data_IF_057947203520
#
_entry.id   IF_057947203520
#
_cell.length_a   1.000
_cell.length_b   1.000
_cell.length_c   1.000
_cell.angle_alpha   90.00
_cell.angle_beta   90.00
_cell.angle_gamma   90.00
#
_symmetry.space_group_name_H-M   'P 1'
#
loop_
_entity.id
_entity.type
_entity.pdbx_description
1 polymer ?
#
# COMPACT_ATOMS: atom_id res chain seq x y z
N UNK A 1 45.85 3.90 -1.07
CA UNK A 1 45.36 3.42 0.49
C UNK A 1 44.44 4.62 0.79
N UNK A 2 43.22 4.76 0.44
CA UNK A 2 42.14 5.65 1.10
C UNK A 2 40.78 6.07 0.07
N UNK A 3 40.74 6.28 -1.19
CA UNK A 3 39.84 6.13 -2.23
C UNK A 3 38.96 4.74 -2.01
N UNK A 4 39.37 3.76 -1.15
CA UNK A 4 38.41 2.49 -1.28
C UNK A 4 37.27 3.31 -0.44
N UNK A 5 36.07 2.11 -0.38
CA UNK A 5 35.08 2.35 0.68
C UNK A 5 34.17 3.00 0.60
N UNK A 6 33.89 4.30 -0.61
CA UNK A 6 32.33 5.32 -0.44
C UNK A 6 31.66 4.52 -1.71
N UNK A 7 32.40 3.77 -2.42
CA UNK A 7 31.03 2.84 -3.93
C UNK A 7 30.18 1.90 -3.63
N UNK A 8 30.72 0.82 -2.72
CA UNK A 8 29.89 0.27 -2.20
C UNK A 8 28.59 0.54 -1.20
N UNK A 9 29.08 1.57 -0.18
CA UNK A 9 27.99 2.26 0.67
C UNK A 9 26.35 2.52 -0.02
N UNK A 10 26.23 3.18 -1.47
CA UNK A 10 25.12 3.88 -2.02
C UNK A 10 24.78 2.97 -2.77
N UNK A 11 24.90 1.75 -2.93
CA UNK A 11 24.32 0.48 -4.25
C UNK A 11 23.08 -0.10 -2.92
N UNK A 12 23.02 -0.17 -1.67
CA UNK A 12 22.09 -0.29 -0.53
C UNK A 12 21.01 0.64 -0.50
N UNK A 13 20.41 1.38 -1.10
CA UNK A 13 19.32 2.34 -1.31
C UNK A 13 18.34 1.87 -2.39
N UNK A 14 18.44 0.69 -3.22
CA UNK A 14 18.09 0.42 -4.21
C UNK A 14 17.18 -0.57 -4.46
N UNK A 15 17.16 -1.58 -3.16
CA UNK A 15 16.52 -2.80 -2.75
C UNK A 15 15.29 -2.68 -1.76
N UNK A 16 14.13 -2.99 -2.54
CA UNK A 16 13.50 -2.77 -1.08
C UNK A 16 13.72 -4.49 -0.79
N UNK A 17 13.46 -4.22 0.41
CA UNK A 17 13.21 -4.54 2.17
C UNK A 17 12.27 -4.91 2.27
N UNK A 18 11.09 -5.48 2.48
CA UNK A 18 9.92 -5.42 3.26
C UNK A 18 10.48 -5.42 4.55
N UNK A 19 10.70 -4.17 5.60
CA UNK A 19 10.77 -5.09 7.17
C UNK A 19 9.07 -4.73 7.48
N UNK A 20 8.61 -4.85 8.49
CA UNK A 20 7.72 -4.58 8.96
C UNK A 20 7.87 -2.53 9.55
N UNK A 21 8.09 -2.46 8.67
CA UNK A 21 8.48 -0.37 8.62
C UNK A 21 7.62 0.03 9.20
N UNK A 22 6.91 0.23 10.16
CA UNK A 22 6.26 1.80 10.33
C UNK A 22 6.99 3.11 9.78
N UNK A 23 6.52 3.92 9.36
CA UNK A 23 7.40 5.44 8.90
C UNK A 23 8.02 5.88 10.32
N UNK A 24 9.48 6.31 10.37
CA UNK A 24 9.70 7.53 11.70
C UNK A 24 8.74 8.50 12.24
N UNK A 25 8.63 8.52 13.73
CA UNK A 25 8.31 10.00 14.25
C UNK A 25 8.25 10.92 13.17
N UNK A 26 8.69 11.23 12.45
CA UNK A 26 9.24 12.74 11.96
C UNK A 26 8.76 12.60 10.48
N UNK A 27 8.02 11.14 10.14
CA UNK A 27 7.52 10.95 9.03
C UNK A 27 5.99 10.75 9.10
N UNK A 28 5.79 10.95 9.57
CA UNK A 28 4.24 10.96 10.49
C UNK A 28 3.31 12.38 9.82
N UNK A 29 2.10 12.53 9.13
CA UNK A 29 1.00 13.36 8.67
C UNK A 29 -0.08 13.50 9.11
N UNK A 30 -0.67 14.11 9.38
CA UNK A 30 -2.66 14.56 9.07
C UNK A 30 -2.75 14.47 7.88
N UNK A 31 -3.14 13.52 6.76
CA UNK A 31 -3.08 14.03 5.34
C UNK A 31 -4.28 13.23 5.00
N UNK A 32 -4.72 13.04 3.53
CA UNK A 32 -5.93 12.79 2.94
C UNK A 32 -5.51 11.73 1.68
N UNK A 33 -6.09 11.17 1.53
CA UNK A 33 -6.11 9.84 0.08
C UNK A 33 -7.87 9.86 -0.75
N UNK A 34 -7.49 9.15 -1.71
CA UNK A 34 -8.92 8.98 -1.89
C UNK A 34 -8.82 7.62 -1.77
N UNK A 35 -10.68 6.80 -1.01
CA UNK A 35 -10.43 5.15 -0.85
C UNK A 35 -11.74 5.21 -1.54
N UNK A 36 -12.15 4.22 -2.54
CA UNK A 36 -13.33 3.84 -2.86
C UNK A 36 -14.16 5.01 -3.38
N UNK A 37 -13.54 6.25 -4.19
CA UNK A 37 -13.94 7.62 -4.96
C UNK A 37 -14.45 8.61 -3.30
N UNK A 38 -13.86 7.95 -2.67
CA UNK A 38 -14.37 9.16 -1.25
C UNK A 38 -13.19 9.48 -0.20
N UNK A 39 -13.27 10.93 0.08
CA UNK A 39 -11.73 11.42 0.42
C UNK A 39 -12.07 10.88 2.06
N UNK A 40 -10.60 10.05 2.45
CA UNK A 40 -10.26 9.84 3.91
C UNK A 40 -8.57 10.47 4.60
N UNK A 41 -9.62 11.21 5.52
CA UNK A 41 -8.48 11.22 6.20
C UNK A 41 -8.04 10.74 7.37
N UNK A 42 -7.07 10.72 7.82
CA UNK A 42 -6.18 10.26 9.16
C UNK A 42 -5.13 10.31 9.15
N UNK A 43 -4.23 10.22 10.88
CA UNK A 43 -2.91 10.38 10.83
C UNK A 43 -2.24 9.28 10.59
N UNK A 44 -1.01 9.31 10.21
CA UNK A 44 -0.17 7.96 9.45
C UNK A 44 1.10 8.74 8.85
N UNK A 45 1.89 7.68 8.00
CA UNK A 45 2.89 7.80 6.93
C UNK A 45 2.76 8.72 6.12
N UNK A 46 3.63 9.50 5.95
CA UNK A 46 2.89 10.75 4.40
C UNK A 46 2.95 10.31 3.24
N UNK A 47 3.75 8.94 3.33
CA UNK A 47 4.11 7.65 2.30
C UNK A 47 2.67 7.47 1.77
N UNK A 48 1.14 7.43 2.44
CA UNK A 48 0.10 6.95 2.96
C UNK A 48 -1.05 7.70 2.32
N UNK A 49 -0.74 9.40 2.20
CA UNK A 49 -1.45 10.79 1.73
C UNK A 49 -0.67 10.67 0.52
N UNK A 50 -2.42 11.00 -0.05
CA UNK A 50 -1.83 11.79 -1.27
C UNK A 50 -1.75 13.38 -1.23
N UNK A 51 -2.53 13.86 -0.50
CA UNK A 51 -3.52 15.22 -0.68
C UNK A 51 -3.10 15.30 0.81
N UNK A 52 -2.68 17.04 1.34
CA UNK A 52 -2.63 17.53 2.51
C UNK A 52 -3.73 17.84 3.19
N UNK A 53 -4.78 18.00 2.61
CA UNK A 53 -5.87 18.95 3.12
C UNK A 53 -6.93 18.03 2.71
N UNK A 54 -8.66 17.73 3.40
CA UNK A 54 -9.69 17.11 2.29
C UNK A 54 -9.96 17.74 1.12
N UNK A 55 -10.09 19.41 0.99
CA UNK A 55 -10.48 19.82 -0.01
C UNK A 55 -9.71 19.59 -0.71
N UNK A 56 -8.37 19.59 -0.98
CA UNK A 56 -7.49 19.20 -2.40
C UNK A 56 -7.89 17.90 -2.49
N UNK A 57 -8.32 16.69 -1.78
CA UNK A 57 -8.71 15.22 -2.21
C UNK A 57 -10.09 15.68 -2.60
N UNK A 58 -10.76 16.30 -2.42
CA UNK A 58 -12.03 16.62 -2.62
C UNK A 58 -12.31 17.28 -4.38
N UNK A 59 -10.92 17.97 -4.55
CA UNK A 59 -10.71 18.83 -6.05
C UNK A 59 -10.44 18.14 -6.54
N UNK A 60 -9.67 17.26 -6.54
CA UNK A 60 -9.32 16.05 -7.43
C UNK A 60 -10.40 15.31 -7.34
N UNK A 61 -11.42 14.77 -7.10
CA UNK A 61 -12.30 14.06 -6.98
C UNK A 61 -13.42 14.50 -7.50
N UNK A 62 -13.16 15.70 -7.97
CA UNK A 62 -13.96 16.49 -9.31
C UNK A 62 -13.35 16.21 -10.49
N UNK A 63 -12.06 16.47 -9.78
CA UNK A 63 -11.06 16.27 -11.61
C UNK A 63 -11.47 15.25 -12.23
N UNK A 64 -11.37 13.94 -11.08
CA UNK A 64 -11.55 12.38 -11.50
C UNK A 64 -10.58 11.79 -13.45
N UNK A 65 -9.48 12.51 -13.55
CA UNK A 65 -8.83 11.93 -13.92
C UNK A 65 -7.55 11.28 -13.97
N UNK A 66 -6.91 11.36 -12.87
CA UNK A 66 -6.25 10.82 -12.13
C UNK A 66 -6.44 9.95 -10.53
N UNK A 67 -7.64 9.50 -10.88
CA UNK A 67 -7.85 8.52 -9.62
C UNK A 67 -7.86 7.05 -10.62
N UNK A 68 -6.75 6.28 -10.06
CA UNK A 68 -6.10 5.33 -10.44
C UNK A 68 -7.80 4.08 -9.65
N UNK A 69 -8.23 4.33 -8.86
CA UNK A 69 -8.81 3.43 -8.01
C UNK A 69 -10.17 3.16 -8.96
N UNK A 70 -10.33 4.27 -9.80
CA UNK A 70 -11.72 4.36 -10.88
C UNK A 70 -11.70 3.12 -11.54
N UNK A 71 -10.51 2.65 -12.09
CA UNK A 71 -10.40 1.80 -13.04
C UNK A 71 -10.48 0.09 -12.62
N UNK A 72 -10.81 0.44 -11.16
CA UNK A 72 -11.00 -0.52 -10.16
C UNK A 72 -10.01 -1.72 -10.21
N UNK A 73 -8.60 -1.74 -10.25
CA UNK A 73 -7.80 -2.43 -10.63
C UNK A 73 -7.83 -3.61 -9.52
N UNK A 74 -8.51 -3.44 -8.24
CA UNK A 74 -8.77 -4.80 -6.96
C UNK A 74 -9.43 -6.14 -7.27
N UNK A 75 -9.46 -7.17 -7.70
CA UNK A 75 -10.28 -7.66 -8.20
C UNK A 75 -11.26 -8.33 -6.70
N UNK A 76 -11.85 -9.74 -6.89
CA UNK A 76 -12.63 -9.93 -6.06
C UNK A 76 -12.88 -9.44 -4.94
N UNK A 77 -13.82 -8.14 -5.22
CA UNK A 77 -14.60 -7.56 -4.27
C UNK A 77 -12.95 -6.34 -3.12
N UNK A 78 -12.09 -6.59 -3.33
CA UNK A 78 -10.80 -6.00 -2.60
C UNK A 78 -10.82 -4.24 -2.91
N UNK A 79 -10.72 -3.70 -1.83
CA UNK A 79 -11.17 -2.09 -1.38
C UNK A 79 -9.58 -1.92 -2.13
N UNK A 80 -10.00 -0.49 -2.85
CA UNK A 80 -8.61 0.54 -3.41
C UNK A 80 -8.61 1.23 -3.14
N UNK A 81 -7.63 1.57 -2.39
CA UNK A 81 -6.76 2.77 -1.62
C UNK A 81 -5.78 3.92 -2.79
N UNK A 82 -5.62 4.51 -2.87
CA UNK A 82 -4.57 5.70 -3.24
C UNK A 82 -3.32 6.06 -2.47
N UNK A 83 -2.42 5.97 -3.30
CA UNK A 83 -1.02 6.34 -1.97
C UNK A 83 -0.09 6.48 -3.16
N UNK A 84 0.85 7.32 -2.51
CA UNK A 84 2.09 8.03 -3.26
C UNK A 84 2.63 7.42 -3.80
N UNK A 85 3.01 5.87 -2.98
CA UNK A 85 4.27 4.88 -3.19
C UNK A 85 3.76 4.26 -4.23
N UNK A 86 4.74 3.97 -5.71
CA UNK A 86 4.90 3.54 -6.82
C UNK A 86 3.95 1.87 -6.59
N UNK A 87 2.97 0.93 -7.00
CA UNK A 87 2.43 2.00 -8.23
C UNK A 87 0.96 3.04 -8.39
N UNK A 88 1.34 3.24 -6.92
CA UNK A 88 0.23 4.47 -6.68
C UNK A 88 -0.87 4.24 -6.55
N UNK A 89 -1.02 2.77 -5.78
CA UNK A 89 -2.48 2.52 -5.04
C UNK A 89 -2.30 1.52 -4.37
N UNK A 90 -3.09 0.87 -3.68
CA UNK A 90 -2.64 0.00 -2.43
C UNK A 90 -4.10 -0.98 -2.54
N UNK A 91 -4.19 -2.18 -2.68
CA UNK A 91 -5.24 -2.95 -3.02
C UNK A 91 -5.93 -3.62 -1.07
N UNK A 92 -6.76 -3.20 -0.53
CA UNK A 92 -6.65 -3.85 0.66
C UNK A 92 -7.76 -5.09 0.69
N UNK A 93 -7.33 -6.85 0.66
CA UNK A 93 -7.86 -7.98 0.57
C UNK A 93 -8.37 -8.43 1.66
N UNK A 94 -8.38 -7.84 2.74
CA UNK A 94 -9.36 -8.76 4.16
C UNK A 94 -10.47 -8.59 4.41
N UNK A 95 -10.98 -10.21 5.10
CA UNK A 95 -12.23 -10.25 4.49
C UNK A 95 -12.78 -11.02 2.79
N UNK A 96 -12.14 -10.69 2.05
CA UNK A 96 -12.61 -11.21 0.82
C UNK A 96 -12.15 -12.55 0.20
N UNK A 97 -11.45 -13.13 1.33
CA UNK A 97 -10.91 -14.53 0.76
C UNK A 97 -9.79 -14.41 0.01
N UNK A 98 -9.41 -13.66 -0.62
CA UNK A 98 -8.09 -13.35 -1.55
C UNK A 98 -7.09 -12.79 -0.95
N UNK A 99 -6.00 -12.76 -1.57
CA UNK A 99 -4.62 -11.97 -1.18
C UNK A 99 -3.70 -11.90 -2.42
N UNK A 100 -2.37 -10.71 -2.41
CA UNK A 100 -1.72 -10.57 -3.50
C UNK A 100 -2.39 -9.15 -3.91
N UNK A 101 -1.53 -8.59 -4.74
CA UNK A 101 -1.18 -7.12 -5.17
C UNK A 101 -2.61 -6.58 -5.45
N UNK A 102 -3.64 -7.05 -6.34
CA UNK A 102 -4.88 -6.98 -7.00
C UNK A 102 -5.54 -8.28 -5.89
N UNK A 103 -5.43 -8.40 -4.84
CA UNK A 103 -6.82 -9.68 -4.50
C UNK A 103 -6.70 -10.89 -6.00
N UNK A 104 -5.82 -11.23 -6.84
CA UNK A 104 -6.04 -12.26 -7.66
C UNK A 104 -5.59 -13.53 -7.17
N UNK A 105 -4.97 -13.97 -5.92
CA UNK A 105 -5.11 -15.28 -5.82
C UNK A 105 -5.74 -15.68 -4.46
N UNK A 106 -6.30 -16.78 -4.52
CA UNK A 106 -7.32 -17.79 -3.14
C UNK A 106 -6.54 -17.35 -2.18
N UNK A 107 -6.90 -17.70 -0.53
CA UNK A 107 -6.48 -17.76 0.20
C UNK A 107 -5.85 -19.22 0.53
N UNK A 108 -5.01 -19.65 1.17
CA UNK A 108 -4.58 -20.86 1.21
C UNK A 108 -5.66 -21.54 2.21
N UNK A 109 -5.94 -22.38 2.14
CA UNK A 109 -6.76 -23.57 3.15
C UNK A 109 -5.37 -24.18 4.20
N UNK A 110 -6.17 -24.03 5.11
CA UNK A 110 -5.13 -24.84 6.25
C UNK A 110 -5.34 -26.54 6.06
N UNK A 111 -6.07 -26.99 5.02
CA UNK A 111 -6.13 -27.98 4.94
C UNK A 111 -5.28 -28.75 3.95
N UNK A 112 -5.06 -27.78 3.21
CA UNK A 112 -4.01 -28.23 1.68
C UNK A 112 -2.81 -27.13 1.96
N UNK A 113 -2.33 -27.26 3.21
CA UNK A 113 -0.50 -26.47 3.35
C UNK A 113 -0.19 -27.47 4.45
N UNK A 114 1.08 -27.98 3.22
CA UNK A 114 2.22 -28.58 3.94
C UNK A 114 2.57 -27.65 4.48
N UNK A 115 3.57 -28.58 5.63
CA UNK A 115 4.54 -28.22 6.45
C UNK A 115 5.56 -26.68 6.00
N UNK A 116 5.37 -26.03 5.52
CA UNK A 116 5.82 -25.08 5.33
C UNK A 116 5.18 -23.46 4.29
N UNK A 117 4.13 -23.76 4.26
CA UNK A 117 2.91 -22.39 3.93
C UNK A 117 3.14 -21.37 4.80
N UNK A 118 3.83 -20.11 4.12
CA UNK A 118 3.59 -18.91 4.86
C UNK A 118 2.13 -18.55 4.30
N UNK A 119 1.67 -18.15 5.71
CA UNK A 119 0.24 -17.36 5.32
C UNK A 119 0.08 -15.98 5.03
N UNK A 120 -0.79 -15.44 4.18
CA UNK A 120 -1.12 -14.19 4.21
C UNK A 120 -1.56 -13.53 4.89
N UNK A 121 -0.92 -12.40 5.28
CA UNK A 121 -1.89 -11.70 6.68
C UNK A 121 -3.17 -11.20 5.65
N UNK A 122 -3.77 -10.83 5.14
CA UNK A 122 -4.88 -10.55 4.30
C UNK A 122 -6.11 -11.74 4.52
N UNK A 123 -5.31 -12.91 4.57
CA UNK A 123 -6.23 -14.73 4.85
C UNK A 123 -6.33 -14.60 6.37
N UNK A 124 -6.20 -14.08 6.91
CA UNK A 124 -5.81 -14.04 8.43
C UNK A 124 -7.56 -14.21 9.15
N UNK A 125 -8.57 -14.57 9.19
CA UNK A 125 -10.12 -13.61 9.89
C UNK A 125 -9.70 -13.85 11.16
N UNK A 126 -9.58 -12.86 11.76
CA UNK A 126 -9.43 -12.82 13.64
C UNK A 126 -11.29 -12.46 13.99
#
# INVERSE_FOLDING_TARGET
>A
MEQELLNNYLAYQSYGSQPTQGCDLDQTQHGCRIDNGQCTCAFGCKSEFRYATKKECQDALKGRTNDICSRQPCMNGGSCTQVTAMPQYRCRCEGTGYWGNRCQRLCPKPEQAGQDVKFPHECVVI
#
